data_IF_422614690663
#
_entry.id   IF_422614690663
#
_cell.length_a   1.000
_cell.length_b   1.000
_cell.length_c   1.000
_cell.angle_alpha   90.00
_cell.angle_beta   90.00
_cell.angle_gamma   90.00
#
_symmetry.space_group_name_H-M   'P 1'
#
loop_
_entity.id
_entity.type
_entity.pdbx_description
1 polymer ?
#
# COMPACT_ATOMS: atom_id res chain seq x y z
N UNK A 1 26.20 -10.58 -7.95
CA UNK A 1 26.28 -12.16 -7.35
C UNK A 1 24.96 -12.13 -8.46
N UNK A 2 25.61 -12.92 -9.58
CA UNK A 2 24.63 -13.64 -10.77
C UNK A 2 23.12 -14.76 -10.15
N UNK A 3 22.57 -14.26 -9.37
CA UNK A 3 20.84 -14.43 -8.53
C UNK A 3 20.06 -15.97 -9.68
N UNK A 4 20.34 -15.20 -11.39
CA UNK A 4 19.64 -16.47 -11.99
C UNK A 4 20.06 -17.69 -12.05
N UNK A 5 21.45 -18.00 -11.49
CA UNK A 5 21.56 -19.83 -11.53
C UNK A 5 20.93 -20.00 -10.15
N UNK A 6 19.98 -19.73 -9.16
CA UNK A 6 20.08 -19.64 -8.19
C UNK A 6 18.08 -20.47 -7.68
N UNK A 7 18.43 -21.18 -9.49
CA UNK A 7 16.51 -22.00 -9.43
C UNK A 7 15.64 -22.21 -7.90
N UNK A 8 16.37 -22.81 -7.35
CA UNK A 8 15.82 -23.73 -6.28
C UNK A 8 15.53 -22.24 -4.93
N UNK A 9 16.07 -21.10 -4.82
CA UNK A 9 16.31 -20.03 -4.18
C UNK A 9 14.53 -20.01 -3.82
N UNK A 10 14.17 -20.01 -2.00
CA UNK A 10 12.67 -19.83 -1.87
C UNK A 10 13.16 -18.60 -0.95
N UNK A 11 13.73 -18.18 -0.28
CA UNK A 11 13.56 -17.05 0.44
C UNK A 11 15.19 -16.14 0.35
N UNK A 12 14.74 -14.89 0.10
CA UNK A 12 15.50 -13.95 -0.32
C UNK A 12 15.62 -12.43 0.77
N UNK A 13 15.93 -12.59 1.73
CA UNK A 13 16.29 -11.52 3.16
C UNK A 13 17.36 -10.71 3.02
N UNK A 14 16.73 -9.39 2.51
CA UNK A 14 17.43 -8.70 2.01
C UNK A 14 17.70 -7.66 3.27
N UNK A 15 18.50 -6.93 3.94
CA UNK A 15 18.81 -6.25 5.04
C UNK A 15 18.37 -4.63 4.82
N UNK A 16 17.77 -3.97 5.51
CA UNK A 16 16.96 -2.31 4.93
C UNK A 16 18.34 -1.50 4.75
N UNK A 17 19.44 -1.85 5.18
CA UNK A 17 21.54 -0.93 4.32
C UNK A 17 21.31 -1.77 3.04
N UNK A 18 21.32 -2.35 2.37
CA UNK A 18 20.86 -2.90 0.97
C UNK A 18 20.13 -2.19 -0.12
N UNK A 19 20.23 -1.09 -0.49
CA UNK A 19 19.43 -0.69 -1.25
C UNK A 19 19.26 -1.43 -2.97
N UNK A 20 19.95 -2.55 -2.38
CA UNK A 20 19.98 -3.43 -3.70
C UNK A 20 19.15 -4.48 -3.97
N UNK A 21 18.56 -4.12 -5.23
CA UNK A 21 17.67 -5.60 -5.96
C UNK A 21 18.43 -6.21 -6.84
N UNK A 22 18.45 -7.42 -6.57
CA UNK A 22 19.13 -8.57 -7.44
C UNK A 22 17.97 -8.52 -8.87
N UNK A 23 18.84 -8.55 -10.29
CA UNK A 23 18.52 -8.20 -11.43
C UNK A 23 17.70 -9.28 -11.61
N UNK A 24 16.69 -9.36 -12.44
CA UNK A 24 16.18 -10.57 -13.10
C UNK A 24 15.74 -11.68 -12.11
N UNK A 25 14.55 -10.90 -11.17
CA UNK A 25 14.51 -11.63 -10.03
C UNK A 25 13.04 -12.79 -10.94
N UNK A 26 12.23 -11.80 -11.76
CA UNK A 26 11.71 -13.01 -12.33
C UNK A 26 12.28 -14.33 -12.94
N UNK A 27 13.09 -14.34 -12.65
CA UNK A 27 13.48 -15.85 -13.01
C UNK A 27 13.58 -16.99 -11.38
N UNK A 28 13.48 -16.31 -10.53
CA UNK A 28 13.27 -17.28 -9.09
C UNK A 28 11.70 -17.50 -9.07
N UNK A 29 11.60 -18.26 -9.78
CA UNK A 29 10.10 -18.40 -9.98
C UNK A 29 9.62 -19.36 -8.52
N UNK A 30 10.15 -19.97 -8.15
CA UNK A 30 10.29 -20.68 -6.49
C UNK A 30 10.34 -19.97 -5.28
N UNK A 31 10.52 -18.61 -5.86
CA UNK A 31 10.98 -17.83 -4.74
C UNK A 31 9.51 -17.38 -3.46
N UNK A 32 9.78 -17.72 -2.57
CA UNK A 32 8.73 -17.73 -1.40
C UNK A 32 8.46 -16.51 -0.59
N UNK A 33 9.97 -15.88 -0.27
CA UNK A 33 9.88 -14.72 0.99
C UNK A 33 10.84 -14.05 0.58
N UNK A 34 10.34 -12.66 -0.04
CA UNK A 34 11.02 -11.26 -0.56
C UNK A 34 10.90 -10.41 0.84
N UNK A 35 11.73 -9.84 1.43
CA UNK A 35 11.95 -8.81 2.44
C UNK A 35 11.32 -7.64 1.90
N UNK A 36 12.06 -6.94 0.77
CA UNK A 36 12.00 -5.94 -0.16
C UNK A 36 12.20 -5.93 -1.59
N UNK A 37 11.09 -5.26 -2.16
CA UNK A 37 11.86 -4.66 -4.03
C UNK A 37 11.90 -3.13 -4.12
N UNK A 38 13.61 -2.85 -4.61
CA UNK A 38 13.45 -1.84 -4.72
C UNK A 38 13.35 -1.13 -5.94
N UNK A 39 12.08 -0.23 -6.54
CA UNK A 39 11.90 -0.33 -8.14
C UNK A 39 13.09 0.66 -8.27
N UNK A 40 13.57 0.37 -9.51
CA UNK A 40 14.04 1.34 -10.72
C UNK A 40 15.33 1.34 -9.96
N UNK A 41 16.07 0.59 -8.66
CA UNK A 41 17.26 0.49 -8.50
C UNK A 41 18.35 0.55 -9.20
N UNK A 42 18.19 -0.13 -10.66
CA UNK A 42 19.37 -0.41 -11.74
C UNK A 42 18.03 -0.22 -12.84
N UNK A 43 19.31 -0.23 -13.75
CA UNK A 43 17.99 0.20 -15.57
C UNK A 43 17.53 -1.64 -15.35
N UNK A 44 16.09 -1.02 -16.22
CA UNK A 44 15.04 -2.46 -15.70
C UNK A 44 14.79 -2.96 -14.99
N UNK A 45 15.12 -3.03 -13.45
CA UNK A 45 14.60 -3.24 -12.16
C UNK A 45 13.07 -2.51 -12.28
N UNK A 46 12.18 -2.94 -13.19
CA UNK A 46 10.89 -2.64 -13.14
C UNK A 46 9.74 -3.58 -12.04
N UNK A 47 8.97 -2.84 -11.53
CA UNK A 47 7.47 -3.48 -10.40
C UNK A 47 7.54 -5.17 -11.47
N UNK A 48 6.97 -4.74 -12.53
CA UNK A 48 6.47 -6.28 -13.33
C UNK A 48 7.67 -7.37 -13.07
N UNK A 49 9.09 -6.98 -12.62
CA UNK A 49 9.78 -8.46 -12.47
C UNK A 49 9.15 -9.49 -10.98
N UNK A 50 8.43 -8.43 -10.64
CA UNK A 50 7.57 -9.32 -9.42
C UNK A 50 6.28 -9.95 -9.71
N UNK A 51 5.87 -9.64 -11.31
CA UNK A 51 4.20 -10.47 -11.87
C UNK A 51 5.04 -12.15 -11.69
N UNK A 52 5.76 -12.39 -12.18
CA UNK A 52 6.20 -13.97 -12.17
C UNK A 52 6.37 -14.53 -11.01
N UNK A 53 6.71 -14.34 -9.70
CA UNK A 53 6.74 -14.88 -8.71
C UNK A 53 5.06 -15.02 -8.22
N UNK A 54 4.76 -15.73 -8.42
CA UNK A 54 3.67 -16.18 -7.73
C UNK A 54 3.21 -16.55 -6.52
N UNK A 55 4.12 -17.43 -5.77
CA UNK A 55 4.63 -18.12 -4.76
C UNK A 55 5.15 -16.75 -3.52
N UNK A 56 4.92 -15.82 -3.73
CA UNK A 56 5.87 -14.96 -2.62
C UNK A 56 4.51 -15.15 -1.61
N UNK A 57 4.88 -15.05 -0.76
CA UNK A 57 4.26 -15.21 0.60
C UNK A 57 4.31 -14.28 1.66
N UNK A 58 3.78 -14.23 3.22
CA UNK A 58 4.21 -13.29 4.28
C UNK A 58 4.36 -11.88 4.07
N UNK A 59 5.48 -10.88 4.06
CA UNK A 59 5.28 -9.85 3.73
C UNK A 59 6.42 -9.23 3.03
N UNK A 60 5.85 -8.21 1.84
CA UNK A 60 6.87 -7.65 0.94
C UNK A 60 6.45 -6.12 0.89
N UNK A 61 7.89 -5.37 0.99
CA UNK A 61 8.29 -3.86 0.82
C UNK A 61 8.15 -3.48 -0.15
N UNK A 62 7.56 -2.48 -1.31
CA UNK A 62 7.93 -2.19 -1.97
C UNK A 62 8.45 -0.94 -1.95
N UNK A 63 9.67 -0.50 -2.21
CA UNK A 63 10.67 1.04 -1.73
C UNK A 63 10.61 1.93 -3.28
N UNK A 64 10.76 2.75 -3.10
CA UNK A 64 10.43 3.87 -4.47
C UNK A 64 9.80 4.01 -5.78
N UNK A 65 8.73 3.51 -4.68
CA UNK A 65 7.07 3.38 -5.70
C UNK A 65 6.88 4.20 -6.40
N UNK A 66 7.31 5.74 -6.35
CA UNK A 66 7.63 6.95 -7.57
C UNK A 66 8.02 6.48 -8.79
N UNK A 67 9.09 5.49 -8.85
CA UNK A 67 9.74 4.96 -10.07
C UNK A 67 8.55 3.86 -11.14
N UNK A 68 7.43 3.79 -10.25
CA UNK A 68 6.03 3.02 -11.25
C UNK A 68 5.95 4.33 -12.49
N UNK A 69 5.61 4.05 -13.53
CA UNK A 69 5.91 4.98 -14.46
C UNK A 69 3.88 4.97 -14.79
N UNK A 70 3.48 3.94 -14.81
CA UNK A 70 1.91 3.94 -14.95
C UNK A 70 0.84 2.82 -14.28
N UNK A 71 -0.34 3.15 -14.69
CA UNK A 71 -1.30 1.86 -13.96
C UNK A 71 -0.87 0.46 -14.04
N UNK A 72 -0.69 0.35 -15.67
CA UNK A 72 -0.50 -0.92 -16.46
C UNK A 72 1.31 -1.07 -15.79
N UNK A 73 2.29 -0.53 -15.73
CA UNK A 73 3.15 -1.58 -15.03
C UNK A 73 3.14 -1.61 -13.46
N UNK A 74 2.44 -0.92 -12.92
CA UNK A 74 1.87 -1.12 -11.40
C UNK A 74 1.19 -2.53 -11.41
N UNK A 75 0.20 -3.09 -12.74
CA UNK A 75 -1.07 -3.88 -12.74
C UNK A 75 0.08 -5.16 -12.98
N UNK A 76 1.42 -4.69 -13.94
CA UNK A 76 2.52 -5.96 -14.05
C UNK A 76 3.05 -6.61 -12.98
N UNK A 77 3.02 -5.90 -11.57
CA UNK A 77 3.33 -6.50 -10.43
C UNK A 77 2.86 -7.88 -9.63
N UNK A 78 1.57 -7.87 -10.49
CA UNK A 78 0.12 -9.04 -10.67
C UNK A 78 0.15 -9.48 -9.16
N UNK A 79 -0.20 -8.12 -8.38
CA UNK A 79 -0.35 -9.04 -6.50
C UNK A 79 -1.48 -9.47 -6.35
N UNK A 80 -2.81 -9.51 -7.66
CA UNK A 80 -4.04 -10.05 -6.89
C UNK A 80 -3.05 -11.63 -7.39
N UNK A 81 -2.41 -12.21 -7.80
CA UNK A 81 -2.48 -13.74 -8.19
C UNK A 81 -1.31 -14.51 -6.58
N UNK A 82 -1.15 -13.13 -5.97
CA UNK A 82 -0.28 -13.86 -4.84
C UNK A 82 -0.86 -14.22 -3.39
N UNK A 83 -1.77 -15.09 -3.43
CA UNK A 83 -2.65 -15.49 -2.77
C UNK A 83 -2.63 -15.61 -1.09
N UNK A 84 -0.84 -15.65 -0.84
CA UNK A 84 -0.30 -16.14 0.40
C UNK A 84 0.82 -15.04 0.76
N UNK A 85 0.42 -13.64 0.27
CA UNK A 85 0.89 -12.66 0.83
C UNK A 85 -0.01 -11.83 1.83
N UNK A 86 0.42 -11.51 2.57
CA UNK A 86 -0.51 -11.70 3.61
C UNK A 86 -0.44 -9.70 4.05
N UNK A 87 1.01 -9.49 3.90
CA UNK A 87 1.57 -8.05 4.40
C UNK A 87 2.12 -7.23 3.35
N UNK A 88 1.86 -5.72 3.15
CA UNK A 88 2.25 -5.04 1.36
C UNK A 88 2.75 -3.40 2.56
N UNK A 89 3.92 -3.33 2.48
CA UNK A 89 4.35 -2.45 2.69
C UNK A 89 5.03 -1.35 1.59
N UNK A 90 3.86 0.37 1.21
CA UNK A 90 4.50 0.81 -0.14
C UNK A 90 4.88 1.82 0.30
N UNK A 91 6.41 2.12 -0.04
CA UNK A 91 7.13 3.43 0.21
C UNK A 91 7.39 4.36 -0.75
N UNK A 92 7.08 5.64 -0.93
CA UNK A 92 7.41 6.63 -1.47
C UNK A 92 8.29 7.55 -0.92
N UNK A 93 9.50 7.46 -1.75
CA UNK A 93 10.52 8.64 -1.19
C UNK A 93 10.02 10.13 -1.11
N UNK A 94 10.17 10.49 0.62
CA UNK A 94 9.89 12.02 0.65
C UNK A 94 10.67 13.16 0.16
N UNK A 95 11.89 12.86 -0.12
CA UNK A 95 12.53 13.67 -0.96
C UNK A 95 12.46 14.50 -1.99
N UNK A 96 11.21 14.30 -2.56
CA UNK A 96 10.51 14.34 -3.96
C UNK A 96 10.22 15.79 -4.09
N UNK A 97 11.33 16.51 -4.96
CA UNK A 97 10.79 17.74 -5.55
C UNK A 97 9.48 18.14 -5.96
N UNK A 98 8.42 19.16 -5.53
CA UNK A 98 7.02 19.44 -5.73
C UNK A 98 6.88 19.69 -6.93
N UNK A 99 7.38 19.31 -7.95
CA UNK A 99 7.79 19.61 -9.37
C UNK A 99 7.10 18.94 -10.69
N UNK A 100 6.45 18.05 -10.58
CA UNK A 100 5.39 17.92 -11.64
C UNK A 100 4.93 16.62 -11.23
N UNK A 101 3.75 16.70 -12.14
CA UNK A 101 2.58 15.36 -12.11
C UNK A 101 2.88 13.97 -11.46
N UNK A 102 2.54 13.68 -10.01
CA UNK A 102 2.37 12.35 -9.32
C UNK A 102 1.69 11.80 -9.91
N UNK A 103 1.69 10.28 -10.06
CA UNK A 103 1.17 9.10 -10.20
C UNK A 103 0.52 8.32 -9.43
N UNK A 104 0.80 8.63 -8.21
CA UNK A 104 1.07 7.78 -7.70
C UNK A 104 -0.13 7.07 -6.72
N UNK A 105 -1.63 7.56 -7.50
CA UNK A 105 -2.90 7.03 -7.58
C UNK A 105 -3.05 6.25 -8.53
N UNK A 106 -2.28 6.48 -9.69
CA UNK A 106 -2.30 5.44 -10.98
C UNK A 106 -2.01 4.10 -10.58
N UNK A 107 -0.74 4.04 -10.07
CA UNK A 107 0.35 2.85 -9.28
C UNK A 107 -0.82 2.37 -8.52
N UNK A 108 -1.26 3.19 -7.04
CA UNK A 108 -2.27 2.29 -5.93
C UNK A 108 -3.81 1.27 -7.06
N UNK A 109 -3.97 2.31 -7.87
CA UNK A 109 -4.97 1.59 -8.49
C UNK A 109 -4.61 0.34 -9.37
N UNK A 110 -3.31 0.23 -10.47
CA UNK A 110 -2.46 -0.37 -10.25
C UNK A 110 -2.26 -1.96 -10.03
N UNK A 111 -1.79 -1.88 -8.88
CA UNK A 111 -1.23 -3.12 -7.73
C UNK A 111 -2.27 -3.74 -7.35
N UNK A 112 -4.08 -3.51 -7.53
CA UNK A 112 -4.60 -4.42 -7.29
C UNK A 112 -4.49 -5.77 -6.44
N UNK A 113 -3.87 -5.84 -5.19
CA UNK A 113 -3.15 -6.43 -4.33
C UNK A 113 -4.74 -7.56 -4.18
N UNK A 114 -4.17 -8.64 -3.60
CA UNK A 114 -5.49 -9.91 -3.28
C UNK A 114 -6.10 -9.66 -2.28
N UNK A 115 -7.37 -10.13 -2.24
CA UNK A 115 -7.88 -9.69 -1.04
C UNK A 115 -8.08 -11.04 -0.06
N UNK A 116 -6.69 -11.82 0.06
CA UNK A 116 -6.30 -12.26 1.31
C UNK A 116 -5.49 -11.32 1.66
N UNK A 117 -5.09 -10.42 1.78
CA UNK A 117 -4.38 -9.40 1.99
C UNK A 117 -4.56 -8.92 3.39
N UNK A 118 -3.76 -8.79 4.51
CA UNK A 118 -4.36 -8.44 6.23
C UNK A 118 -3.89 -7.28 6.32
N UNK A 119 -2.46 -7.04 5.71
CA UNK A 119 -1.90 -5.69 6.80
C UNK A 119 -1.37 -4.91 5.41
N UNK A 120 -1.80 -3.66 5.55
CA UNK A 120 -1.37 -2.83 4.30
C UNK A 120 -0.52 -1.43 4.74
N UNK A 121 0.22 -0.91 4.59
CA UNK A 121 0.60 0.44 5.04
C UNK A 121 1.45 1.09 3.80
N UNK A 122 1.27 2.30 4.05
CA UNK A 122 1.42 3.41 2.95
C UNK A 122 2.21 4.74 3.87
N UNK A 123 3.57 4.76 3.19
CA UNK A 123 4.25 5.95 3.26
C UNK A 123 4.37 7.28 2.33
N UNK A 124 4.59 7.96 2.57
CA UNK A 124 4.57 9.49 2.04
C UNK A 124 4.15 9.54 0.45
N UNK A 125 2.59 9.24 0.21
CA UNK A 125 1.89 9.19 -0.68
C UNK A 125 1.67 10.83 -0.90
N UNK A 126 1.81 11.27 -2.14
CA UNK A 126 2.22 12.97 -2.62
C UNK A 126 0.78 13.35 -3.20
N UNK A 127 -0.24 12.36 -3.32
CA UNK A 127 -1.27 13.22 -4.10
C UNK A 127 -2.73 12.93 -2.98
N UNK A 128 -3.72 14.12 -3.63
CA UNK A 128 -5.05 14.58 -3.22
C UNK A 128 -5.47 13.59 -2.34
N UNK A 129 -5.64 12.29 -2.98
CA UNK A 129 -6.96 11.45 -2.34
C UNK A 129 -6.41 9.75 -2.61
N UNK A 130 -6.68 8.96 -1.66
CA UNK A 130 -6.06 7.10 -1.73
C UNK A 130 -6.86 7.02 -2.22
N UNK A 131 -6.69 5.94 -3.58
CA UNK A 131 -7.88 5.28 -4.08
C UNK A 131 -8.55 3.80 -3.35
N UNK A 132 -10.00 3.87 -2.96
CA UNK A 132 -10.50 2.80 -1.98
C UNK A 132 -9.90 1.46 -2.67
N UNK A 133 -9.94 1.17 -3.68
CA UNK A 133 -9.68 0.04 -4.49
C UNK A 133 -8.52 -0.78 -3.67
N UNK A 134 -7.57 -0.22 -3.34
CA UNK A 134 -6.58 -0.71 -2.58
C UNK A 134 -7.01 -1.32 -1.72
N UNK A 135 -7.99 -0.76 -0.49
CA UNK A 135 -7.96 -1.19 0.56
C UNK A 135 -8.85 -2.90 0.25
N UNK A 136 -8.46 -3.77 0.24
CA UNK A 136 -9.31 -4.79 0.45
C UNK A 136 -10.48 -5.96 1.82
N UNK A 137 -11.25 -6.08 1.24
CA UNK A 137 -12.22 -6.64 2.40
C UNK A 137 -11.39 -7.60 3.32
N UNK A 138 -10.54 -8.36 3.72
CA UNK A 138 -9.73 -8.87 5.02
C UNK A 138 -9.05 -8.08 5.36
N UNK A 139 -8.36 -6.55 5.09
CA UNK A 139 -7.60 -5.49 5.85
C UNK A 139 -7.99 -6.00 7.21
N UNK A 140 -7.08 -6.21 8.25
CA UNK A 140 -7.20 -6.32 9.83
C UNK A 140 -5.96 -5.35 10.20
N UNK A 141 -5.07 -4.66 9.42
CA UNK A 141 -4.25 -3.99 9.41
C UNK A 141 -4.32 -2.75 9.02
N UNK A 142 -4.60 -1.05 9.18
CA UNK A 142 -3.88 -0.31 8.00
C UNK A 142 -3.39 0.78 8.54
N UNK A 143 -2.07 1.19 8.42
CA UNK A 143 -1.49 2.03 8.59
C UNK A 143 -0.96 3.68 7.58
N UNK A 144 -1.08 4.21 7.83
CA UNK A 144 -1.36 5.33 6.44
C UNK A 144 0.08 6.70 6.96
N UNK A 145 1.08 6.50 6.88
CA UNK A 145 2.10 7.74 7.37
C UNK A 145 2.65 8.08 6.14
N UNK A 146 2.35 9.97 6.49
CA UNK A 146 3.17 11.17 5.92
C UNK A 146 2.53 11.27 4.56
N UNK A 147 1.58 12.19 4.54
CA UNK A 147 1.04 12.97 3.36
C UNK A 147 0.56 14.55 3.46
N UNK A 148 1.63 15.30 2.55
CA UNK A 148 1.62 16.54 2.70
C UNK A 148 0.16 16.84 1.70
N UNK A 149 -0.27 16.27 1.55
CA UNK A 149 -1.28 16.68 -0.07
C UNK A 149 -2.69 15.96 -0.39
N UNK A 150 -2.61 14.64 0.59
CA UNK A 150 -4.19 14.33 0.98
C UNK A 150 -4.90 14.88 1.43
N UNK A 151 -5.87 15.35 1.06
CA UNK A 151 -6.96 15.98 1.69
C UNK A 151 -8.18 15.18 1.90
N UNK A 152 -8.90 14.04 1.52
CA UNK A 152 -9.32 13.13 2.27
C UNK A 152 -8.99 12.17 2.66
N UNK A 153 -9.52 11.27 3.50
CA UNK A 153 -9.12 9.63 4.13
C UNK A 153 -10.27 9.22 2.77
N UNK A 154 -9.63 7.88 2.84
CA UNK A 154 -10.54 6.79 2.12
C UNK A 154 -12.03 6.59 3.00
N UNK A 155 -12.49 5.57 2.24
CA UNK A 155 -13.81 4.86 3.03
C UNK A 155 -13.10 3.62 3.83
N UNK A 156 -12.69 3.75 4.95
CA UNK A 156 -12.27 2.87 5.63
C UNK A 156 -13.10 2.43 6.50
N UNK A 157 -14.20 3.21 6.95
CA UNK A 157 -15.29 2.72 7.92
C UNK A 157 -16.19 1.59 7.14
N UNK A 158 -16.21 1.29 6.01
CA UNK A 158 -16.68 -0.01 5.49
C UNK A 158 -15.90 -1.09 5.67
N UNK A 159 -14.82 -1.41 6.09
CA UNK A 159 -13.67 -2.20 6.20
C UNK A 159 -14.27 -3.40 7.43
N UNK A 160 -15.37 -4.34 7.31
CA UNK A 160 -15.52 -5.23 8.24
C UNK A 160 -14.57 -5.97 9.14
N UNK A 161 -13.77 -6.02 8.90
CA UNK A 161 -12.30 -6.99 9.66
C UNK A 161 -11.42 -6.21 9.86
N UNK A 162 -11.51 -5.30 9.81
CA UNK A 162 -10.52 -3.66 10.43
C UNK A 162 -10.17 -3.59 11.64
N UNK A 163 -9.18 -3.98 12.45
CA UNK A 163 -8.75 -4.23 14.08
C UNK A 163 -7.78 -3.15 14.32
N UNK A 164 -6.96 -2.82 13.48
CA UNK A 164 -5.85 -1.43 13.67
C UNK A 164 -6.05 -0.54 12.29
N UNK A 165 -6.23 0.49 12.95
CA UNK A 165 -5.92 1.98 11.82
C UNK A 165 -4.86 2.64 12.59
N UNK A 166 -3.96 2.78 12.13
CA UNK A 166 -3.19 4.85 12.19
C UNK A 166 -3.11 5.33 11.33
N UNK A 167 -3.20 6.76 11.49
CA UNK A 167 -3.00 7.64 10.36
C UNK A 167 -2.41 8.85 11.25
N UNK A 168 -1.09 8.91 10.63
CA UNK A 168 0.27 9.90 11.00
C UNK A 168 0.60 10.49 9.74
N UNK A 169 0.54 12.57 10.41
CA UNK A 169 0.67 13.15 9.91
C UNK A 169 0.32 13.77 8.07
N UNK A 170 -0.78 13.43 8.44
CA UNK A 170 -2.22 13.61 7.20
C UNK A 170 -2.04 15.24 6.82
N UNK A 171 -1.65 16.18 7.03
CA UNK A 171 -1.17 17.66 6.66
C UNK A 171 -2.44 18.32 5.69
N UNK A 172 -2.86 17.56 4.79
CA UNK A 172 -4.10 18.11 4.03
C UNK A 172 -5.30 18.22 4.44
N UNK A 173 -5.77 17.26 5.49
CA UNK A 173 -6.27 16.73 5.98
C UNK A 173 -7.66 17.61 6.91
N UNK A 174 -8.30 18.24 6.33
CA UNK A 174 -8.79 19.60 7.20
C UNK A 174 -10.21 18.83 8.13
N UNK A 175 -11.27 17.73 7.06
CA UNK A 175 -12.58 17.32 7.90
C UNK A 175 -12.32 16.34 7.49
N UNK A 176 -13.22 15.35 8.89
CA UNK A 176 -13.31 14.31 8.68
C UNK A 176 -14.91 14.08 8.81
N UNK A 177 -15.28 13.57 6.85
CA UNK A 177 -17.09 13.63 6.79
C UNK A 177 -17.44 12.17 6.85
N UNK A 178 -18.82 11.96 6.40
CA UNK A 178 -19.27 10.59 6.14
C UNK A 178 -18.61 9.86 4.66
N UNK A 179 -17.61 10.55 4.00
CA UNK A 179 -16.89 9.81 2.99
C UNK A 179 -15.50 8.93 3.81
N UNK A 180 -15.00 9.23 5.44
CA UNK A 180 -14.74 8.36 5.52
C UNK A 180 -15.05 7.02 6.24
N UNK A 181 -16.62 6.87 6.84
CA UNK A 181 -16.87 5.75 7.07
C UNK A 181 -17.43 4.85 6.26
N UNK A 182 -17.67 5.87 4.95
CA UNK A 182 -18.00 4.37 3.77
C UNK A 182 -19.60 5.04 3.04
N UNK A 183 -20.12 4.77 2.31
CA UNK A 183 -21.30 5.59 1.55
C UNK A 183 -22.28 4.62 0.91
N UNK A 184 -22.48 2.83 1.82
CA UNK A 184 -23.59 1.77 1.46
C UNK A 184 -24.27 2.57 2.77
N UNK A 185 -25.69 2.47 2.37
CA UNK A 185 -26.95 2.62 2.84
C UNK A 185 -27.33 1.46 4.03
N UNK A 186 -26.91 0.31 3.57
CA UNK A 186 -27.40 -0.48 4.07
C UNK A 186 -26.11 -0.85 5.54
N UNK A 187 -25.07 -0.17 5.73
CA UNK A 187 -23.80 -0.47 6.44
C UNK A 187 -24.55 -0.17 8.21
N UNK A 188 -25.26 -0.76 8.23
CA UNK A 188 -25.84 -0.31 10.02
C UNK A 188 -24.46 0.34 11.43
N UNK A 189 -23.26 -0.03 11.07
CA UNK A 189 -22.22 -0.08 11.55
C UNK A 189 -20.66 0.11 10.61
N UNK A 190 -20.04 0.99 11.42
CA UNK A 190 -19.01 1.53 10.37
C UNK A 190 -17.59 1.03 11.37
N UNK A 191 -16.97 0.18 10.97
CA UNK A 191 -15.44 -0.20 11.82
C UNK A 191 -16.09 -0.93 12.65
N UNK A 192 -16.68 -2.08 12.42
CA UNK A 192 -17.60 -3.17 13.74
C UNK A 192 -16.28 -3.99 14.40
N UNK A 193 -15.06 -4.11 13.92
CA UNK A 193 -13.92 -4.77 14.74
C UNK A 193 -12.74 -4.02 15.20
N UNK A 194 -12.90 -2.47 14.58
CA UNK A 194 -11.84 -1.75 14.90
C UNK A 194 -11.56 -1.88 16.47
N UNK A 195 -10.18 -2.56 17.04
CA UNK A 195 -10.06 -2.37 18.34
C UNK A 195 -8.53 -1.17 18.69
N UNK A 196 -8.14 -0.78 17.93
CA UNK A 196 -6.89 0.34 18.02
C UNK A 196 -7.50 1.48 16.88
N UNK A 197 -7.55 2.48 17.46
CA UNK A 197 -7.41 3.35 16.04
C UNK A 197 -6.37 4.76 17.07
N UNK A 198 -5.56 5.41 15.53
CA UNK A 198 -4.56 6.58 16.28
C UNK A 198 -4.72 6.95 15.27
N UNK A 199 -4.76 8.21 16.12
CA UNK A 199 -4.51 9.47 15.01
C UNK A 199 -3.16 10.22 15.64
N UNK A 200 -2.05 11.07 14.67
CA UNK A 200 -1.31 11.55 15.43
C UNK A 200 -0.78 12.83 14.29
N UNK A 201 -0.05 13.94 14.44
CA UNK A 201 0.03 14.34 13.32
C UNK A 201 -1.07 14.97 12.65
N UNK A 202 -1.93 15.24 12.77
CA UNK A 202 -3.06 15.27 12.08
C UNK A 202 -3.16 17.36 12.39
N UNK A 203 -2.42 18.10 12.55
CA UNK A 203 -2.47 19.62 12.72
C UNK A 203 -3.09 20.38 12.33
N UNK A 204 -3.42 20.07 10.79
CA UNK A 204 -5.15 20.88 10.62
C UNK A 204 -6.22 20.31 10.15
N UNK A 205 -6.84 18.59 11.41
CA UNK A 205 -8.02 18.62 11.00
C UNK A 205 -8.59 19.64 11.85
N UNK A 206 -9.75 20.12 11.44
CA UNK A 206 -10.19 21.20 12.09
C UNK A 206 -11.96 20.73 12.42
N UNK A 207 -12.55 19.78 11.25
CA UNK A 207 -13.89 19.18 11.92
C UNK A 207 -13.36 17.52 11.76
N UNK A 208 -14.65 17.09 12.91
CA UNK A 208 -14.57 15.52 12.78
C UNK A 208 -16.16 14.95 13.07
N UNK A 209 -16.78 14.83 11.96
CA UNK A 209 -18.09 15.12 12.14
C UNK A 209 -18.45 13.33 12.17
N UNK A 210 -19.39 12.89 13.16
CA UNK A 210 -20.03 11.48 13.83
C UNK A 210 -20.94 11.51 12.82
N UNK A 211 -21.13 10.22 12.05
CA UNK A 211 -22.22 10.16 11.69
C UNK A 211 -23.32 9.59 12.15
N UNK A 212 -24.87 9.88 12.12
CA UNK A 212 -25.76 10.02 13.20
C UNK A 212 -26.08 8.83 12.43
N UNK A 213 -26.58 7.78 13.58
CA UNK A 213 -27.05 6.90 12.95
C UNK A 213 -28.25 7.05 13.21
N UNK A 214 -29.20 7.13 11.90
CA UNK A 214 -30.56 6.39 11.84
C UNK A 214 -30.71 5.26 12.81
N UNK A 215 -31.55 5.80 14.06
CA UNK A 215 -31.91 4.38 14.96
C UNK A 215 -32.95 3.47 14.37
#
# INVERSE_FOLDING_TARGET
MNFTNLASLRHLELWVSSDKTPLHLSRLTQLQILSHFVVGFEKGCKITELGRLKNLQGSLSLLCSEKVESKEEANGANLAEKENLKELHLNWDMERKDNNSYNDLEVLEGLQPNQNLQSLIIHSFAERRLPNKIFVENLRVIHLYSSFNCVKLPMLGQLNNLKELEIYSFLGVRIIDNEFYGNDPNQRRFFPKLEKFVMYEMINLEQWKEVMAND
#
